data_IF_269928979687
#
_entry.id   IF_269928979687
#
_cell.length_a   1.000
_cell.length_b   1.000
_cell.length_c   1.000
_cell.angle_alpha   90.00
_cell.angle_beta   90.00
_cell.angle_gamma   90.00
#
_symmetry.space_group_name_H-M   'P 1'
#
loop_
_entity.id
_entity.type
_entity.pdbx_description
1 polymer ?
#
# COMPACT_ATOMS: atom_id res chain seq x y z
N UNK A 1 10.77 -2.39 2.80
CA UNK A 1 11.87 -1.79 2.81
C UNK A 1 11.76 -0.01 2.52
N UNK A 2 12.80 0.47 3.20
CA UNK A 2 12.97 1.80 2.59
C UNK A 2 13.48 2.15 1.27
N UNK A 3 13.29 3.37 0.94
CA UNK A 3 14.06 3.85 -0.43
C UNK A 3 15.02 4.89 -0.06
N UNK A 4 15.94 5.28 -0.74
CA UNK A 4 17.26 6.41 -0.35
C UNK A 4 16.71 7.68 -0.53
N UNK A 5 16.76 8.58 0.12
CA UNK A 5 16.36 9.93 0.11
C UNK A 5 14.79 10.33 0.37
N UNK A 6 14.53 9.15 1.80
CA UNK A 6 12.88 9.02 1.82
C UNK A 6 13.20 8.60 3.46
N UNK A 7 14.24 8.69 4.44
CA UNK A 7 14.29 8.37 5.25
C UNK A 7 12.88 8.66 6.51
N UNK A 8 12.36 9.86 6.13
CA UNK A 8 11.17 10.09 6.88
C UNK A 8 10.15 9.53 6.99
N UNK A 9 9.96 9.51 5.04
CA UNK A 9 8.37 8.67 4.54
C UNK A 9 8.72 7.06 5.18
N UNK A 10 10.06 6.76 4.65
CA UNK A 10 9.87 4.77 5.23
C UNK A 10 9.63 4.93 7.01
N UNK A 11 10.21 5.33 7.85
CA UNK A 11 10.39 5.36 9.13
C UNK A 11 8.59 5.71 9.60
N UNK A 12 7.95 6.57 8.44
CA UNK A 12 7.10 6.76 9.08
C UNK A 12 6.01 5.87 8.69
N UNK A 13 5.84 5.20 7.34
CA UNK A 13 5.64 3.94 6.87
C UNK A 13 5.84 3.02 7.77
N UNK A 14 6.81 2.55 8.30
CA UNK A 14 7.14 1.78 9.30
C UNK A 14 6.77 1.68 10.60
N UNK A 15 6.16 3.31 10.98
CA UNK A 15 5.42 2.62 11.70
C UNK A 15 4.05 2.71 11.48
N UNK A 16 3.40 2.88 10.91
CA UNK A 16 2.34 2.27 10.47
C UNK A 16 2.14 0.97 10.47
N UNK A 17 3.04 -0.14 10.12
CA UNK A 17 3.27 -1.11 9.83
C UNK A 17 3.20 -1.56 11.39
N UNK A 18 4.31 -1.61 12.15
CA UNK A 18 4.07 -1.65 13.57
C UNK A 18 2.97 -1.34 14.36
N UNK A 19 2.72 0.13 14.33
CA UNK A 19 0.94 0.44 15.01
C UNK A 19 -0.17 -0.45 14.66
N UNK A 20 -0.12 -0.84 13.24
CA UNK A 20 -0.98 -2.53 13.31
C UNK A 20 -0.77 -3.78 13.44
N UNK A 21 -0.02 -3.98 13.98
CA UNK A 21 0.79 -5.40 14.71
C UNK A 21 -0.02 -5.06 15.85
N UNK A 22 0.56 -4.21 16.73
CA UNK A 22 0.12 -3.59 17.86
C UNK A 22 -1.06 -3.68 18.42
N UNK A 23 -2.00 -2.85 17.27
CA UNK A 23 -3.18 -2.80 17.45
C UNK A 23 -4.22 -3.68 17.31
N UNK A 24 -3.44 -4.91 16.15
CA UNK A 24 -4.05 -6.14 15.78
C UNK A 24 -4.36 -6.95 17.61
N UNK A 25 -3.31 -7.03 18.26
CA UNK A 25 -3.01 -7.93 19.37
C UNK A 25 -3.88 -6.88 20.47
N UNK A 26 -3.86 -5.95 20.77
CA UNK A 26 -4.78 -5.19 21.48
C UNK A 26 -5.98 -5.52 21.60
N UNK A 27 -6.53 -5.04 20.20
CA UNK A 27 -8.19 -5.10 19.77
C UNK A 27 -8.47 -6.10 19.86
N UNK A 28 -7.95 -7.33 19.40
CA UNK A 28 -8.53 -8.67 19.13
C UNK A 28 -9.31 -9.06 20.42
N UNK A 29 -9.10 -8.53 21.45
CA UNK A 29 -10.07 -8.99 23.03
C UNK A 29 -11.69 -8.05 22.82
N UNK A 30 -11.81 -7.30 21.93
CA UNK A 30 -13.19 -6.65 21.90
C UNK A 30 -13.76 -6.98 20.07
N UNK A 31 -13.45 -7.95 19.69
CA UNK A 31 -13.35 -8.34 18.64
C UNK A 31 -13.42 -7.74 17.17
N UNK A 32 -12.46 -6.82 17.47
CA UNK A 32 -11.82 -5.47 16.38
C UNK A 32 -10.60 -6.11 15.67
N UNK A 33 -10.77 -5.34 14.57
CA UNK A 33 -9.39 -5.89 13.62
C UNK A 33 -8.20 -4.71 13.15
N UNK A 34 -6.94 -4.79 13.15
CA UNK A 34 -6.48 -3.94 12.07
C UNK A 34 -5.50 -4.44 11.48
N UNK A 35 -5.48 -3.66 10.18
CA UNK A 35 -5.22 -4.08 9.24
C UNK A 35 -4.18 -2.74 8.39
N UNK A 36 -3.29 -3.07 7.42
CA UNK A 36 -2.18 -1.96 6.74
C UNK A 36 -2.06 -2.54 5.28
N UNK A 37 -2.29 -1.72 4.31
CA UNK A 37 -1.74 -1.75 2.50
C UNK A 37 -0.40 -1.53 2.77
N UNK A 38 0.31 -1.88 1.77
CA UNK A 38 1.38 -1.29 1.06
C UNK A 38 1.22 -1.05 -0.49
N UNK A 39 0.57 0.02 -0.94
CA UNK A 39 0.30 -0.35 -2.22
C UNK A 39 1.06 0.17 -3.13
N UNK A 40 1.01 0.10 -4.57
CA UNK A 40 1.83 0.63 -5.30
C UNK A 40 0.97 0.72 -6.42
N UNK A 41 1.42 2.27 -7.30
CA UNK A 41 0.06 2.64 -8.16
C UNK A 41 0.01 3.46 -9.20
N UNK A 42 0.05 3.83 -10.45
CA UNK A 42 0.25 4.49 -11.38
C UNK A 42 -0.72 5.67 -10.68
N UNK A 43 -0.32 6.98 -10.33
CA UNK A 43 -1.33 8.05 -10.11
C UNK A 43 -0.57 9.16 -10.67
N UNK A 44 -0.99 10.44 -10.38
CA UNK A 44 -0.54 11.47 -10.90
C UNK A 44 0.93 12.24 -10.46
N UNK A 45 1.05 11.38 -8.79
CA UNK A 45 2.11 11.40 -8.19
C UNK A 45 3.80 10.45 -8.75
N UNK A 46 3.35 9.70 -9.24
CA UNK A 46 4.18 8.42 -10.11
C UNK A 46 4.29 8.37 -11.06
N UNK A 47 3.49 8.71 -11.84
CA UNK A 47 3.21 8.83 -13.58
C UNK A 47 4.56 9.40 -13.81
N UNK A 48 5.01 10.46 -13.63
CA UNK A 48 6.24 11.28 -14.07
C UNK A 48 7.59 10.68 -13.81
N UNK A 49 7.51 10.78 -12.38
CA UNK A 49 8.64 10.40 -11.53
C UNK A 49 9.07 8.48 -11.28
N UNK A 50 8.49 7.82 -11.81
CA UNK A 50 8.83 6.89 -12.35
C UNK A 50 8.04 6.48 -13.86
N UNK A 51 8.21 7.10 -14.92
CA UNK A 51 7.49 6.19 -15.64
C UNK A 51 7.87 5.29 -16.93
N UNK A 52 8.72 4.77 -16.41
CA UNK A 52 9.03 3.27 -17.22
C UNK A 52 8.93 2.37 -16.81
N UNK A 53 9.09 2.37 -14.95
CA UNK A 53 8.16 1.66 -14.27
C UNK A 53 6.33 1.44 -14.02
N UNK A 54 6.24 2.86 -14.17
CA UNK A 54 5.19 3.21 -13.92
C UNK A 54 4.39 2.50 -15.15
N UNK A 55 4.81 2.50 -16.96
CA UNK A 55 3.91 2.14 -17.94
C UNK A 55 3.06 0.97 -18.04
N UNK A 56 2.29 1.06 -18.76
CA UNK A 56 0.84 0.27 -18.56
C UNK A 56 1.19 -0.65 -19.71
N UNK A 57 1.12 -2.25 -19.30
CA UNK A 57 1.06 -3.03 -20.33
C UNK A 57 0.38 -3.46 -21.40
N UNK A 58 1.44 -3.22 -22.80
CA UNK A 58 0.33 -3.12 -24.05
C UNK A 58 0.09 -4.38 -24.74
N UNK A 59 0.37 -5.95 -23.71
CA UNK A 59 0.60 -7.04 -24.37
C UNK A 59 -0.75 -7.82 -23.79
N UNK A 60 -1.50 -6.56 -23.00
CA UNK A 60 -2.89 -7.66 -22.49
C UNK A 60 -2.89 -7.88 -21.30
N UNK A 61 -1.43 -8.01 -20.46
CA UNK A 61 -1.15 -8.78 -19.26
C UNK A 61 -1.85 -7.94 -17.82
N UNK A 62 -1.82 -8.03 -17.21
CA UNK A 62 -2.39 -7.58 -15.85
C UNK A 62 -1.61 -6.65 -15.47
N UNK A 63 -2.24 -5.09 -15.76
CA UNK A 63 -1.82 -3.99 -14.91
C UNK A 63 -1.49 -3.90 -13.69
N UNK A 64 -0.06 -4.70 -13.01
CA UNK A 64 0.12 -4.39 -11.61
C UNK A 64 -0.27 -3.25 -11.42
N UNK A 65 0.05 -1.98 -11.48
CA UNK A 65 -0.14 -0.71 -11.54
C UNK A 65 -1.56 -0.18 -11.54
N UNK A 66 -2.13 -0.35 -11.92
CA UNK A 66 -3.72 0.13 -11.81
C UNK A 66 -3.92 0.44 -10.73
N UNK A 67 -4.62 1.99 -10.48
CA UNK A 67 -4.91 2.08 -9.03
C UNK A 67 -6.24 1.43 -8.58
N UNK A 68 -7.04 0.95 -9.25
CA UNK A 68 -8.16 0.25 -9.54
C UNK A 68 -7.97 -1.52 -8.57
N UNK A 69 -6.43 -1.35 -8.53
CA UNK A 69 -6.45 -2.91 -8.04
C UNK A 69 -6.30 -2.49 -6.30
N UNK A 70 -5.89 -1.68 -5.80
CA UNK A 70 -5.96 -1.60 -4.26
C UNK A 70 -7.42 -1.15 -3.53
N UNK A 71 -8.34 -0.82 -3.73
CA UNK A 71 -9.94 -0.34 -3.54
C UNK A 71 -10.45 -1.58 -2.86
N UNK A 72 -10.27 -2.83 -3.97
CA UNK A 72 -11.23 -4.02 -3.59
C UNK A 72 -10.75 -4.90 -2.25
N UNK A 73 -9.04 -4.53 -2.09
CA UNK A 73 -8.32 -4.90 -0.63
C UNK A 73 -9.57 -4.60 0.21
N UNK A 74 -8.94 -2.97 0.36
CA UNK A 74 -10.14 -2.48 1.49
C UNK A 74 -11.21 -2.66 1.96
N UNK A 75 -12.23 -3.18 0.85
CA UNK A 75 -13.46 -3.68 1.18
C UNK A 75 -13.30 -5.01 1.64
N UNK A 76 -12.46 -5.89 0.98
CA UNK A 76 -12.66 -7.01 1.83
C UNK A 76 -11.73 -7.28 3.11
N UNK A 77 -10.85 -5.93 3.47
CA UNK A 77 -10.70 -5.83 4.87
C UNK A 77 -11.55 -5.29 6.06
N UNK A 78 -12.95 -4.74 5.34
CA UNK A 78 -13.68 -4.40 5.98
C UNK A 78 -15.31 -5.14 6.04
N UNK A 79 -14.85 -6.31 5.52
CA UNK A 79 -16.12 -7.06 5.47
C UNK A 79 -16.01 -8.25 6.36
#
# INVERSE_FOLDING_TARGET
>A
QGSIGQANYSAAKGGIASLTLVQAAELRRYNITANALAPSARTGMTEGVFAEMMKKPEDGSFDHYDPANVAPLVVWLGS
#
